data_IF_333990008662
#
_entry.id   IF_333990008662
#
_cell.length_a   1.000
_cell.length_b   1.000
_cell.length_c   1.000
_cell.angle_alpha   90.00
_cell.angle_beta   90.00
_cell.angle_gamma   90.00
#
_symmetry.space_group_name_H-M   'P 1'
#
loop_
_entity.id
_entity.type
_entity.pdbx_description
1 polymer ?
#
# COMPACT_ATOMS: atom_id res chain seq x y z
N UNK A 1 9.47 22.53 -11.09
CA UNK A 1 8.45 21.50 -11.07
C UNK A 1 8.20 21.38 -9.52
N UNK A 2 6.30 21.99 -9.27
CA UNK A 2 5.98 21.44 -7.91
C UNK A 2 6.36 19.99 -7.40
N UNK A 3 7.03 19.67 -6.35
CA UNK A 3 6.64 18.17 -5.91
C UNK A 3 5.49 17.94 -4.81
N UNK A 4 4.29 17.36 -5.29
CA UNK A 4 3.18 17.69 -4.58
C UNK A 4 3.57 15.92 -3.52
N UNK A 5 4.14 15.50 -3.61
CA UNK A 5 4.43 14.68 -2.93
C UNK A 5 4.91 15.14 -1.46
N UNK A 6 5.79 16.11 -0.93
CA UNK A 6 6.58 17.12 -0.26
C UNK A 6 5.02 18.02 0.60
N UNK A 7 4.51 18.15 0.13
CA UNK A 7 2.92 19.00 0.55
C UNK A 7 2.38 18.90 1.41
N UNK A 8 1.85 19.22 2.73
CA UNK A 8 1.86 18.64 3.87
C UNK A 8 0.29 19.27 3.69
N UNK A 9 -0.41 19.93 2.97
CA UNK A 9 -1.56 19.54 2.04
C UNK A 9 -1.94 18.12 1.59
N UNK A 10 -1.24 17.59 1.10
CA UNK A 10 -1.64 16.68 0.45
C UNK A 10 -1.58 15.42 1.19
N UNK A 11 -1.27 15.29 2.26
CA UNK A 11 -1.10 14.36 3.21
C UNK A 11 -2.55 13.70 3.61
N UNK A 12 -3.60 14.56 3.13
CA UNK A 12 -4.79 14.06 3.38
C UNK A 12 -5.70 13.30 2.00
N UNK A 13 -5.11 14.06 1.06
CA UNK A 13 -5.28 13.90 -0.72
C UNK A 13 -5.27 12.25 -1.09
N UNK A 14 -4.77 11.22 -0.04
CA UNK A 14 -4.51 10.15 -0.18
C UNK A 14 -3.98 9.16 0.91
N UNK A 15 -4.56 9.87 2.32
CA UNK A 15 -4.78 8.72 3.61
C UNK A 15 -6.37 8.52 3.65
N UNK A 16 -7.33 9.21 3.11
CA UNK A 16 -8.38 8.55 3.40
C UNK A 16 -9.22 7.41 2.04
N UNK A 17 -8.02 7.26 1.22
CA UNK A 17 -8.57 6.28 -0.16
C UNK A 17 -8.98 5.10 0.35
N UNK A 18 -10.35 4.38 0.13
CA UNK A 18 -10.33 2.64 0.36
C UNK A 18 -8.86 2.31 -0.65
N UNK A 19 -8.93 1.09 -0.69
CA UNK A 19 -8.26 0.48 -1.43
C UNK A 19 -9.59 0.15 -2.88
N UNK A 20 -8.70 -0.06 -3.74
CA UNK A 20 -9.55 -0.15 -5.21
C UNK A 20 -9.62 -1.71 -5.37
N UNK A 21 -11.42 -1.75 -5.23
CA UNK A 21 -12.02 -3.02 -5.52
C UNK A 21 -11.49 -3.99 -6.45
N UNK A 22 -11.31 -3.13 -7.62
CA UNK A 22 -10.72 -3.81 -8.94
C UNK A 22 -9.53 -4.37 -8.71
N UNK A 23 -8.61 -3.51 -7.74
CA UNK A 23 -7.02 -4.57 -7.41
C UNK A 23 -7.48 -5.26 -6.39
N UNK A 24 -8.37 -5.13 -5.67
CA UNK A 24 -8.37 -6.45 -4.52
C UNK A 24 -8.87 -7.71 -5.05
N UNK A 25 -9.65 -7.80 -6.16
CA UNK A 25 -10.69 -8.88 -6.80
C UNK A 25 -9.44 -9.66 -7.95
N UNK A 26 -8.43 -8.65 -8.51
CA UNK A 26 -7.52 -8.85 -9.78
C UNK A 26 -6.08 -9.57 -8.43
N UNK A 27 -6.12 -9.56 -7.45
CA UNK A 27 -4.48 -9.54 -7.23
C UNK A 27 -4.86 -11.35 -6.10
N UNK A 28 -6.25 -10.94 -5.18
CA UNK A 28 -6.64 -12.25 -4.63
C UNK A 28 -6.99 -13.38 -6.13
N UNK A 29 -7.73 -13.38 -6.91
CA UNK A 29 -7.54 -14.03 -7.90
C UNK A 29 -5.72 -14.48 -8.50
N UNK A 30 -4.67 -13.35 -8.22
CA UNK A 30 -3.38 -14.16 -8.70
C UNK A 30 -3.14 -15.01 -7.87
N UNK A 31 -3.28 -14.50 -6.41
CA UNK A 31 -2.88 -15.24 -5.12
C UNK A 31 -3.46 -16.49 -5.24
N UNK A 32 -5.19 -16.51 -5.36
CA UNK A 32 -5.47 -17.98 -5.53
C UNK A 32 -5.00 -19.42 -6.78
N UNK A 33 -4.59 -18.60 -7.68
CA UNK A 33 -4.18 -19.33 -9.02
C UNK A 33 -2.79 -19.69 -8.60
N UNK A 34 -1.85 -18.46 -8.15
CA UNK A 34 -0.70 -18.75 -7.78
C UNK A 34 0.04 -19.62 -6.76
N UNK A 35 1.08 -20.49 -6.72
CA UNK A 35 1.09 -20.70 -5.14
C UNK A 35 2.46 -20.13 -4.73
N UNK A 36 1.78 -19.03 -4.33
CA UNK A 36 2.80 -17.99 -3.67
C UNK A 36 2.91 -17.73 -2.31
N UNK A 37 3.81 -17.62 -1.88
CA UNK A 37 4.04 -17.88 -0.28
C UNK A 37 3.43 -16.69 0.07
N UNK A 38 2.96 -16.50 1.49
CA UNK A 38 2.96 -15.86 2.33
C UNK A 38 3.57 -14.89 3.11
N UNK A 39 4.92 -15.76 3.32
CA UNK A 39 5.64 -15.20 4.57
C UNK A 39 6.06 -13.25 4.10
N UNK A 40 6.41 -12.97 2.99
CA UNK A 40 6.83 -11.62 2.85
C UNK A 40 6.37 -11.26 1.67
N UNK A 41 6.48 -9.70 2.13
CA UNK A 41 5.70 -8.85 0.67
C UNK A 41 6.46 -7.46 0.88
N UNK A 42 6.40 -6.57 -0.27
CA UNK A 42 7.14 -5.37 -0.47
C UNK A 42 6.06 -4.68 -1.06
N UNK A 43 5.74 -3.58 -0.65
CA UNK A 43 4.88 -2.50 -1.02
C UNK A 43 5.48 -1.19 -1.30
N UNK A 44 5.66 -0.70 -3.05
CA UNK A 44 6.93 0.08 -3.56
C UNK A 44 6.04 1.40 -3.57
N UNK A 45 5.86 2.40 -3.18
CA UNK A 45 5.35 3.28 -3.34
C UNK A 45 4.19 3.21 -2.06
N UNK A 46 4.61 3.31 -1.11
CA UNK A 46 3.60 2.30 0.19
C UNK A 46 2.11 3.55 0.11
N UNK A 47 2.73 4.75 0.58
CA UNK A 47 2.20 6.13 0.64
C UNK A 47 2.12 5.81 2.41
N UNK A 48 0.95 6.19 2.61
CA UNK A 48 0.14 5.56 3.87
C UNK A 48 -0.29 4.66 3.89
N UNK A 49 -0.12 3.35 3.23
CA UNK A 49 0.20 1.92 4.11
C UNK A 49 -1.50 1.63 3.25
N UNK A 50 -2.36 2.21 2.57
CA UNK A 50 -3.58 1.43 2.13
C UNK A 50 -3.38 -0.09 1.61
N UNK A 51 -2.29 -0.41 0.56
CA UNK A 51 -2.48 -1.48 0.11
C UNK A 51 -1.37 -2.46 1.39
N UNK A 52 -0.15 -2.14 1.73
CA UNK A 52 0.63 -2.57 2.89
C UNK A 52 -1.07 -3.35 3.97
N UNK A 53 -1.85 -3.07 4.37
CA UNK A 53 -2.56 -3.02 5.31
C UNK A 53 -3.11 -4.10 4.78
N UNK A 54 -3.65 -4.24 3.21
CA UNK A 54 -4.79 -4.95 2.37
C UNK A 54 -3.72 -5.96 2.02
N UNK A 55 -2.16 -6.57 1.92
CA UNK A 55 -1.39 -7.49 2.15
C UNK A 55 -1.66 -8.15 3.33
N UNK A 56 -1.82 -7.55 4.33
CA UNK A 56 -2.17 -8.53 5.39
C UNK A 56 -2.71 -9.13 5.72
N UNK A 57 -4.41 -8.09 5.15
CA UNK A 57 -5.46 -9.23 5.24
C UNK A 57 -5.53 -10.22 4.25
N UNK A 58 -4.70 -10.27 3.05
CA UNK A 58 -4.44 -11.15 2.35
C UNK A 58 -3.94 -12.26 2.76
N UNK A 59 -2.90 -12.43 3.89
CA UNK A 59 -2.43 -13.10 5.11
C UNK A 59 -1.00 -13.36 5.29
N UNK A 60 -0.52 -12.36 4.35
CA UNK A 60 1.28 -11.70 4.16
C UNK A 60 1.61 -11.63 5.53
N UNK A 61 2.77 -12.58 6.04
CA UNK A 61 3.00 -12.45 7.61
C UNK A 61 3.93 -11.12 7.76
N UNK A 62 4.49 -10.70 6.66
CA UNK A 62 6.13 -9.70 6.99
C UNK A 62 5.95 -9.11 5.52
N UNK A 63 5.50 -7.20 5.63
CA UNK A 63 5.10 -6.49 4.91
C UNK A 63 5.76 -5.95 5.12
N UNK A 64 6.94 -4.76 4.16
CA UNK A 64 7.64 -3.81 3.87
C UNK A 64 7.31 -3.12 3.33
N UNK A 65 6.87 -1.40 3.61
CA UNK A 65 6.47 -0.46 3.07
C UNK A 65 6.88 0.23 2.56
N UNK A 66 7.63 0.56 1.30
CA UNK A 66 8.81 1.77 0.78
C UNK A 66 8.13 2.83 0.24
N UNK A 67 7.91 4.27 0.68
CA UNK A 67 7.91 4.97 -0.08
C UNK A 67 8.92 6.39 0.06
N UNK A 68 9.09 7.20 -1.25
CA UNK A 68 10.20 8.30 -0.58
C UNK A 68 9.93 9.43 0.13
N UNK A 69 8.47 9.53 -0.01
CA UNK A 69 7.52 10.65 0.80
C UNK A 69 8.02 10.59 2.41
N UNK A 70 8.28 11.34 2.98
CA UNK A 70 8.76 11.43 4.56
C UNK A 70 7.06 11.64 5.01
N UNK A 71 6.67 12.56 4.58
CA UNK A 71 5.38 12.78 5.04
C UNK A 71 4.13 12.01 4.96
N UNK A 72 4.11 11.04 3.98
CA UNK A 72 3.15 9.79 3.56
C UNK A 72 3.92 8.54 4.68
N UNK A 73 4.83 8.65 4.78
CA UNK A 73 5.36 7.20 5.77
C UNK A 73 4.93 7.67 7.30
N UNK A 74 5.01 9.13 7.96
CA UNK A 74 4.46 9.60 9.31
C UNK A 74 3.35 9.63 9.33
N UNK A 75 2.72 9.60 8.10
CA UNK A 75 0.87 9.21 7.69
C UNK A 75 0.61 7.72 7.98
N UNK A 76 1.44 6.73 7.63
CA UNK A 76 1.31 5.69 7.73
C UNK A 76 0.62 5.20 9.10
N UNK A 77 -0.40 3.95 9.15
CA UNK A 77 -1.26 2.94 10.03
C UNK A 77 -0.94 1.46 9.92
#
# INVERSE_FOLDING_TARGET
MNNIFHDEHNKYMYSGRKVDYNWVTLISSIIKQSNIDKDNALDIGCGSGIYTNQLSEFGFKHILGIDQSEVMIASAN
#
